data_IF_882934177088
#
_entry.id   IF_882934177088
#
_cell.length_a   1.000
_cell.length_b   1.000
_cell.length_c   1.000
_cell.angle_alpha   90.00
_cell.angle_beta   90.00
_cell.angle_gamma   90.00
#
_symmetry.space_group_name_H-M   'P 1'
#
loop_
_entity.id
_entity.type
_entity.pdbx_description
1 polymer ?
#
# COMPACT_ATOMS: atom_id res chain seq x y z
N UNK A 1 11.60 9.60 50.45
CA UNK A 1 10.91 8.14 50.68
C UNK A 1 9.50 7.65 50.37
N UNK A 2 8.88 8.76 49.96
CA UNK A 2 7.74 8.15 49.42
C UNK A 2 7.59 7.45 47.77
N UNK A 3 8.17 8.24 47.44
CA UNK A 3 8.34 7.89 45.44
C UNK A 3 9.00 6.49 45.43
N UNK A 4 10.06 5.90 46.42
CA UNK A 4 10.55 4.56 46.72
C UNK A 4 9.61 3.69 47.01
N UNK A 5 8.57 3.95 47.82
CA UNK A 5 7.89 3.14 48.57
C UNK A 5 6.55 2.64 47.85
N UNK A 6 6.52 3.99 47.32
CA UNK A 6 5.02 3.81 45.78
C UNK A 6 5.57 2.99 44.46
N UNK A 7 7.42 2.98 43.99
CA UNK A 7 7.97 2.02 43.42
C UNK A 7 7.75 0.89 43.43
N UNK A 8 8.09 0.18 44.64
CA UNK A 8 7.79 -0.98 45.49
C UNK A 8 6.80 -1.46 45.59
N UNK A 9 5.51 -0.66 46.04
CA UNK A 9 4.32 -1.16 45.80
C UNK A 9 3.81 -1.35 44.37
N UNK A 10 4.00 -0.80 43.59
CA UNK A 10 3.73 -0.51 42.26
C UNK A 10 4.67 -1.67 41.28
N UNK A 11 5.67 -2.72 41.84
CA UNK A 11 6.32 -3.38 41.23
C UNK A 11 5.72 -5.09 42.23
N UNK A 12 5.63 -4.78 43.54
CA UNK A 12 5.00 -6.01 43.81
C UNK A 12 3.43 -5.91 43.24
N UNK A 13 2.74 -5.08 42.94
CA UNK A 13 1.64 -5.13 42.20
C UNK A 13 1.77 -5.65 40.80
N UNK A 14 3.02 -5.80 40.34
CA UNK A 14 2.90 -6.41 38.96
C UNK A 14 3.01 -5.21 37.37
N UNK A 15 2.93 -4.06 37.95
CA UNK A 15 2.66 -2.94 37.73
C UNK A 15 3.99 -2.44 36.96
N UNK A 16 4.83 -3.01 36.04
CA UNK A 16 6.40 -2.68 35.77
C UNK A 16 6.70 -1.25 35.17
N UNK A 17 5.51 -1.28 34.24
CA UNK A 17 5.60 0.19 33.02
C UNK A 17 5.12 1.09 33.92
N UNK A 18 4.14 1.07 35.24
CA UNK A 18 3.78 2.61 36.14
C UNK A 18 5.08 2.79 37.20
N UNK A 19 5.61 1.51 37.70
CA UNK A 19 6.82 1.79 38.34
C UNK A 19 8.01 2.32 37.91
N UNK A 20 8.48 2.35 36.36
CA UNK A 20 9.46 2.77 35.26
C UNK A 20 9.38 4.09 35.49
N UNK A 21 7.73 4.35 35.49
CA UNK A 21 7.30 5.85 35.07
C UNK A 21 7.84 6.84 36.47
N UNK A 22 7.56 5.65 37.30
CA UNK A 22 7.71 6.64 38.66
C UNK A 22 9.12 6.70 38.77
N UNK A 23 10.47 6.16 39.01
CA UNK A 23 11.84 6.00 38.71
C UNK A 23 12.28 7.33 37.85
N UNK A 24 10.88 6.84 36.29
CA UNK A 24 12.06 8.05 35.58
C UNK A 24 11.57 9.89 35.86
N UNK A 25 10.19 9.79 36.56
CA UNK A 25 10.14 11.30 36.84
C UNK A 25 10.97 12.14 38.26
N UNK A 26 11.25 10.57 39.20
CA UNK A 26 12.24 10.83 40.25
C UNK A 26 13.77 11.03 40.31
N UNK A 27 14.10 9.98 39.28
CA UNK A 27 15.54 9.85 39.18
C UNK A 27 16.22 11.01 37.92
N UNK A 28 15.69 11.33 36.92
CA UNK A 28 16.39 12.18 35.75
C UNK A 28 16.16 13.06 35.84
N UNK A 29 15.11 14.22 36.13
CA UNK A 29 14.82 15.33 35.88
C UNK A 29 13.61 15.74 36.05
N UNK A 30 12.92 16.81 36.73
CA UNK A 30 11.95 17.65 36.44
C UNK A 30 11.23 17.94 35.28
N UNK A 31 11.99 18.17 34.21
CA UNK A 31 11.86 18.87 32.91
C UNK A 31 10.91 17.71 31.99
N UNK A 32 11.39 16.28 32.30
CA UNK A 32 10.61 14.73 32.28
C UNK A 32 9.26 14.67 32.51
N UNK A 33 8.94 14.69 33.89
CA UNK A 33 7.79 15.04 34.33
C UNK A 33 6.91 16.06 33.69
N UNK A 34 7.30 17.14 33.34
CA UNK A 34 6.41 18.25 32.94
C UNK A 34 6.19 18.09 31.56
N UNK A 35 6.82 16.93 30.68
CA UNK A 35 6.73 16.29 29.30
C UNK A 35 5.54 15.46 29.74
N UNK A 36 5.88 14.59 30.65
CA UNK A 36 4.62 13.11 30.82
C UNK A 36 3.13 14.04 31.14
N UNK A 37 3.40 14.71 31.97
CA UNK A 37 2.26 15.63 32.90
C UNK A 37 1.33 16.27 31.28
N UNK A 38 2.91 17.13 30.35
CA UNK A 38 1.85 17.30 29.10
C UNK A 38 1.17 16.50 28.25
N UNK A 39 1.59 15.35 27.91
CA UNK A 39 1.74 14.38 27.29
C UNK A 39 0.10 14.19 27.42
N UNK A 40 0.06 13.72 29.40
CA UNK A 40 -1.21 12.86 29.33
C UNK A 40 -2.25 13.98 29.47
N UNK A 41 -2.21 15.26 29.31
CA UNK A 41 -3.20 16.06 29.56
C UNK A 41 -3.49 16.95 28.04
N UNK A 42 -2.38 16.63 27.26
CA UNK A 42 -2.36 16.75 25.80
C UNK A 42 -3.32 15.93 25.28
N UNK A 43 -4.81 16.97 24.40
CA UNK A 43 -5.73 16.13 23.51
C UNK A 43 -5.09 14.63 23.39
N UNK A 44 -5.78 13.81 23.70
CA UNK A 44 -5.48 12.57 23.27
C UNK A 44 -5.85 13.13 21.22
N UNK A 45 -5.16 12.39 20.59
CA UNK A 45 -5.20 12.84 19.00
C UNK A 45 -6.29 13.36 18.75
N UNK A 46 -6.38 14.25 18.28
CA UNK A 46 -7.84 15.36 17.57
C UNK A 46 -8.42 13.73 16.74
N UNK A 47 -10.00 14.08 16.88
CA UNK A 47 -10.41 13.22 16.00
C UNK A 47 -9.91 13.61 14.93
N UNK A 48 -9.43 13.68 13.72
CA UNK A 48 -9.83 14.13 12.58
C UNK A 48 -10.99 13.70 12.75
N UNK A 49 -12.19 14.90 12.39
CA UNK A 49 -13.41 14.82 11.79
C UNK A 49 -12.79 14.34 10.53
N UNK A 50 -13.45 12.99 10.22
CA UNK A 50 -13.42 11.89 9.03
C UNK A 50 -14.99 12.98 8.73
N UNK A 51 -14.88 13.52 7.69
CA UNK A 51 -16.01 14.34 6.78
C UNK A 51 -16.43 12.78 6.14
N UNK A 52 -17.83 12.84 5.72
CA UNK A 52 -18.32 11.97 5.40
C UNK A 52 -17.64 10.98 4.11
N UNK A 53 -17.31 9.65 4.56
CA UNK A 53 -16.27 9.21 3.44
C UNK A 53 -16.43 9.08 2.49
N UNK A 54 -15.77 9.41 0.93
CA UNK A 54 -16.09 9.27 -0.19
C UNK A 54 -15.57 8.03 -0.49
N UNK A 55 -16.18 7.16 -1.54
CA UNK A 55 -15.95 5.97 -1.97
C UNK A 55 -14.39 5.77 -3.00
N UNK A 56 -13.29 5.32 -3.05
CA UNK A 56 -12.21 5.19 -3.67
C UNK A 56 -12.92 4.24 -4.60
N UNK A 57 -12.89 4.13 -6.04
CA UNK A 57 -12.61 2.94 -6.96
C UNK A 57 -11.83 2.08 -6.95
N UNK A 58 -12.71 0.66 -7.36
CA UNK A 58 -11.64 -0.64 -7.30
C UNK A 58 -10.28 -0.52 -7.89
N UNK A 59 -10.68 0.72 -9.67
CA UNK A 59 -10.03 1.02 -10.68
C UNK A 59 -8.61 1.60 -9.79
N UNK A 60 -8.54 3.13 -9.37
CA UNK A 60 -8.19 3.68 -8.53
C UNK A 60 -7.10 3.47 -7.38
N UNK A 61 -7.91 2.34 -6.20
CA UNK A 61 -7.08 1.43 -5.52
C UNK A 61 -6.19 0.18 -6.25
N UNK A 62 -6.50 -0.22 -7.57
CA UNK A 62 -5.68 -1.17 -8.02
C UNK A 62 -3.97 -0.39 -8.36
N UNK A 63 -4.79 1.29 -8.72
CA UNK A 63 -3.83 2.43 -9.26
C UNK A 63 -2.71 2.81 -8.21
N UNK A 64 -3.38 2.80 -7.18
CA UNK A 64 -2.53 3.45 -5.79
C UNK A 64 -1.70 2.24 -5.35
N UNK A 65 -2.36 0.31 -5.50
CA UNK A 65 -1.16 -0.41 -5.04
C UNK A 65 -0.38 -0.72 -5.90
N UNK A 66 -0.41 -0.54 -7.40
CA UNK A 66 0.63 -0.88 -8.36
C UNK A 66 1.83 0.46 -7.90
N UNK A 67 1.48 1.77 -8.04
CA UNK A 67 1.61 2.84 -8.19
C UNK A 67 2.93 3.00 -6.83
N UNK A 68 2.25 2.61 -5.88
CA UNK A 68 2.88 3.00 -4.35
C UNK A 68 3.89 1.49 -4.40
N UNK A 69 4.37 0.28 -5.36
CA UNK A 69 4.47 -0.73 -5.18
C UNK A 69 4.28 -1.49 -3.72
N UNK A 70 2.90 -1.63 -2.87
CA UNK A 70 2.89 -1.68 -1.51
C UNK A 70 2.91 -3.38 -2.16
N UNK A 71 3.19 -4.06 -0.70
CA UNK A 71 2.54 -5.75 -0.92
C UNK A 71 0.84 -5.73 -0.63
N UNK A 72 0.83 -7.03 -1.07
CA UNK A 72 -0.94 -7.09 -0.38
C UNK A 72 -0.78 -6.71 0.49
N UNK A 73 -0.22 -7.30 1.47
CA UNK A 73 -0.10 -7.08 3.62
C UNK A 73 -0.37 -6.19 3.41
N UNK A 74 0.66 -5.09 3.30
CA UNK A 74 0.60 -3.31 3.30
C UNK A 74 -0.05 -2.49 3.02
N UNK A 75 -1.39 -3.15 1.68
CA UNK A 75 -2.16 -2.77 1.11
C UNK A 75 -3.46 -3.50 2.20
N UNK A 76 -3.59 -4.30 2.30
CA UNK A 76 -4.92 -5.08 2.79
C UNK A 76 -4.62 -3.89 4.28
N UNK A 77 -4.05 -3.31 5.32
CA UNK A 77 -3.51 -2.77 6.11
C UNK A 77 -4.29 -1.59 6.25
N UNK A 78 -3.76 -0.73 4.95
CA UNK A 78 -4.02 0.60 4.75
C UNK A 78 -5.59 0.05 3.89
N UNK A 79 -6.09 -0.87 3.72
CA UNK A 79 -7.46 -0.32 2.54
C UNK A 79 -8.74 -1.01 3.87
N UNK A 80 -7.91 -1.46 5.63
CA UNK A 80 -8.81 -1.51 5.99
C UNK A 80 -8.73 -0.30 6.86
N UNK A 81 -8.10 0.47 6.53
CA UNK A 81 -8.16 1.73 7.25
C UNK A 81 -9.26 2.73 6.65
N UNK A 82 -9.53 2.11 5.07
CA UNK A 82 -10.20 3.11 3.90
C UNK A 82 -10.90 2.34 3.53
N UNK A 83 -12.01 2.00 3.96
CA UNK A 83 -13.09 1.33 2.89
C UNK A 83 -14.08 2.81 2.68
N UNK A 84 -14.03 2.39 0.79
CA UNK A 84 -14.88 3.27 0.05
C UNK A 84 -14.65 2.85 -1.51
N UNK A 85 -15.81 2.72 -2.58
CA UNK A 85 -16.40 1.88 -4.06
C UNK A 85 -15.92 3.43 -4.88
N UNK A 86 -16.57 2.91 -6.26
CA UNK A 86 -17.14 4.36 -6.78
C UNK A 86 -17.55 3.53 -8.26
N UNK A 87 -18.76 4.41 -9.17
CA UNK A 87 -19.05 4.37 -10.24
C UNK A 87 -18.41 4.45 -11.96
N UNK A 88 -18.96 3.44 -12.45
CA UNK A 88 -18.61 3.41 -14.15
C UNK A 88 -19.69 3.99 -15.18
N UNK A 89 -19.97 5.19 -15.84
CA UNK A 89 -20.60 5.36 -16.79
C UNK A 89 -19.84 5.28 -17.88
N UNK A 90 -20.63 4.29 -19.12
CA UNK A 90 -19.96 4.12 -20.37
C UNK A 90 -21.05 4.76 -21.12
N UNK A 91 -20.18 5.29 -22.04
CA UNK A 91 -20.66 5.90 -23.89
C UNK A 91 -20.60 5.16 -24.35
N UNK A 92 -21.91 4.58 -25.29
CA UNK A 92 -22.17 3.43 -25.99
C UNK A 92 -22.24 4.16 -27.56
N UNK A 93 -21.46 4.83 -27.97
CA UNK A 93 -22.19 6.25 -29.14
C UNK A 93 -21.45 6.05 -30.14
N UNK A 94 -20.08 4.84 -29.87
CA UNK A 94 -19.21 4.50 -31.21
C UNK A 94 -19.63 3.32 -32.15
N UNK A 95 -20.77 2.37 -32.14
CA UNK A 95 -20.31 0.90 -32.58
C UNK A 95 -20.88 0.89 -34.20
N UNK A 96 -21.66 1.99 -34.73
CA UNK A 96 -22.09 1.92 -36.17
C UNK A 96 -21.10 1.71 -37.26
N UNK A 97 -19.92 2.88 -37.01
CA UNK A 97 -19.11 3.37 -38.12
C UNK A 97 -17.88 2.07 -38.45
N UNK A 98 -17.31 0.99 -37.62
CA UNK A 98 -16.41 0.35 -37.26
C UNK A 98 -15.27 0.76 -36.67
N UNK A 99 -14.57 0.10 -35.88
CA UNK A 99 -13.11 1.31 -35.45
C UNK A 99 -11.92 0.05 -35.98
N UNK A 100 -10.98 1.05 -36.13
CA UNK A 100 -9.66 0.52 -36.20
C UNK A 100 -8.54 0.76 -34.86
N UNK A 101 -7.88 -0.06 -34.12
CA UNK A 101 -7.00 0.33 -33.11
C UNK A 101 -5.49 0.29 -33.67
N UNK A 102 -4.66 0.91 -34.14
CA UNK A 102 -3.21 0.78 -34.44
C UNK A 102 -2.57 0.10 -33.04
N UNK A 103 -1.97 -0.82 -33.03
CA UNK A 103 -1.24 -1.48 -32.15
C UNK A 103 0.54 -1.76 -32.58
N UNK A 104 1.70 -1.32 -31.81
CA UNK A 104 2.81 -2.03 -31.50
C UNK A 104 3.01 -3.15 -30.65
N UNK A 105 3.42 -4.24 -31.31
CA UNK A 105 4.05 -5.07 -30.38
C UNK A 105 5.77 -5.52 -30.63
N UNK A 106 5.99 -6.34 -29.81
CA UNK A 106 7.27 -6.87 -29.60
C UNK A 106 7.63 -7.96 -28.71
N UNK A 107 9.01 -8.46 -28.77
CA UNK A 107 9.10 -9.66 -27.37
C UNK A 107 10.96 -9.10 -26.98
N UNK A 108 11.15 -9.54 -26.05
CA UNK A 108 12.57 -8.97 -24.97
C UNK A 108 12.46 -10.58 -23.81
N UNK A 109 13.67 -10.66 -23.76
CA UNK A 109 14.47 -11.66 -22.94
C UNK A 109 15.34 -11.05 -22.04
N UNK A 110 15.20 -11.29 -20.82
CA UNK A 110 16.36 -10.94 -19.77
C UNK A 110 16.81 -12.92 -18.87
N UNK A 111 18.10 -12.40 -18.34
CA UNK A 111 18.49 -13.10 -17.90
C UNK A 111 19.72 -13.47 -16.32
N UNK A 112 19.46 -14.36 -15.54
CA UNK A 112 20.59 -13.49 -14.22
C UNK A 112 19.45 -13.74 -13.17
N UNK A 113 17.99 -13.88 -13.43
CA UNK A 113 17.34 -13.43 -12.12
C UNK A 113 17.16 -14.71 -10.95
N UNK A 114 16.90 -14.58 -9.99
CA UNK A 114 17.13 -16.02 -8.95
C UNK A 114 16.57 -16.98 -9.30
N UNK A 115 16.92 -17.82 -9.28
CA UNK A 115 16.00 -19.14 -9.36
C UNK A 115 15.61 -19.60 -8.04
N UNK A 116 14.21 -19.94 -8.62
CA UNK A 116 13.09 -20.59 -7.49
C UNK A 116 13.13 -21.97 -7.12
N UNK A 117 13.65 -22.16 -5.93
CA UNK A 117 13.96 -23.99 -5.40
C UNK A 117 12.46 -24.53 -5.90
N UNK A 118 12.07 -24.33 -7.13
CA UNK A 118 11.31 -25.34 -7.50
C UNK A 118 11.89 -27.08 -7.52
N UNK A 119 10.64 -27.72 -7.34
CA UNK A 119 11.09 -29.24 -7.53
C UNK A 119 10.92 -29.50 -8.87
N UNK A 120 11.79 -30.04 -9.47
CA UNK A 120 11.69 -30.71 -11.16
C UNK A 120 11.48 -32.11 -10.76
N UNK A 121 11.34 -32.49 -11.50
CA UNK A 121 10.58 -33.83 -11.95
C UNK A 121 12.23 -34.85 -12.18
N UNK A 122 12.56 -36.30 -11.69
CA UNK A 122 13.86 -36.85 -11.52
C UNK A 122 13.69 -37.20 -13.50
N UNK A 123 15.05 -36.75 -13.45
CA UNK A 123 15.78 -36.57 -14.91
C UNK A 123 15.71 -34.82 -15.64
N UNK A 124 15.59 -33.84 -14.92
CA UNK A 124 15.71 -32.62 -14.69
C UNK A 124 16.41 -31.67 -14.26
N UNK A 125 17.41 -32.00 -13.71
CA UNK A 125 18.94 -31.74 -12.89
C UNK A 125 19.54 -30.11 -13.61
N UNK A 126 19.48 -29.94 -14.63
CA UNK A 126 19.83 -29.28 -15.46
C UNK A 126 18.96 -27.93 -15.81
N UNK A 127 17.68 -27.91 -15.40
CA UNK A 127 16.57 -26.89 -15.76
C UNK A 127 17.31 -25.78 -14.56
N UNK A 128 16.65 -24.39 -14.99
CA UNK A 128 16.99 -23.33 -14.42
C UNK A 128 15.64 -22.49 -15.00
N UNK A 129 15.02 -21.52 -14.23
CA UNK A 129 13.92 -20.54 -14.53
C UNK A 129 14.85 -18.98 -14.44
N UNK A 130 16.23 -18.76 -13.99
CA UNK A 130 16.55 -17.92 -14.54
C UNK A 130 16.05 -16.79 -15.37
N UNK A 131 16.02 -17.21 -16.58
CA UNK A 131 15.56 -16.77 -17.60
C UNK A 131 14.01 -16.33 -18.02
N UNK A 132 13.77 -15.07 -18.31
CA UNK A 132 12.00 -14.71 -18.71
C UNK A 132 12.25 -14.34 -20.17
N UNK A 133 11.38 -14.45 -20.85
CA UNK A 133 10.73 -13.93 -22.36
C UNK A 133 9.27 -13.62 -21.98
N UNK A 134 9.60 -12.15 -22.39
CA UNK A 134 8.00 -11.93 -22.63
C UNK A 134 7.91 -10.91 -24.12
N UNK A 135 6.14 -11.36 -24.29
CA UNK A 135 5.89 -10.71 -25.07
C UNK A 135 4.78 -9.13 -24.58
N UNK A 136 4.85 -8.64 -25.53
CA UNK A 136 4.08 -7.32 -25.00
C UNK A 136 3.57 -6.66 -26.26
N UNK A 137 2.18 -6.06 -26.24
CA UNK A 137 1.40 -5.30 -27.01
C UNK A 137 0.80 -4.38 -26.40
N UNK A 138 1.25 -2.98 -27.40
CA UNK A 138 1.14 -1.46 -26.92
C UNK A 138 -0.13 -0.64 -27.85
N UNK A 139 -1.17 -0.60 -27.42
CA UNK A 139 -2.25 0.13 -28.21
C UNK A 139 -1.86 1.27 -28.12
N UNK A 140 -1.44 1.96 -29.68
CA UNK A 140 -1.12 3.21 -29.58
C UNK A 140 -2.54 4.57 -30.48
N UNK A 141 -3.26 3.51 -31.26
CA UNK A 141 -4.77 5.03 -31.48
C UNK A 141 -5.90 4.40 -31.62
N UNK A 142 -6.49 4.46 -31.10
CA UNK A 142 -8.31 4.43 -31.77
C UNK A 142 -8.74 5.31 -32.94
N UNK A 143 -9.13 4.96 -33.94
CA UNK A 143 -9.97 5.44 -34.86
C UNK A 143 -11.00 5.08 -35.56
N UNK A 144 -11.99 5.86 -36.25
CA UNK A 144 -13.09 5.45 -36.91
C UNK A 144 -12.58 4.03 -37.96
N UNK A 145 -12.82 3.66 -38.58
CA UNK A 145 -12.31 3.05 -39.95
C UNK A 145 -11.81 4.16 -40.98
N UNK A 146 -13.13 4.83 -41.26
CA UNK A 146 -13.18 5.91 -42.40
C UNK A 146 -11.26 7.05 -42.12
N UNK A 147 -10.81 6.77 -40.93
CA UNK A 147 -9.84 7.60 -40.65
C UNK A 147 -9.92 9.21 -40.46
N UNK A 148 -11.24 9.39 -39.92
CA UNK A 148 -11.54 11.11 -39.82
C UNK A 148 -11.14 11.84 -39.08
N UNK A 149 -11.10 11.04 -37.88
CA UNK A 149 -10.16 11.53 -36.22
C UNK A 149 -10.24 10.55 -35.40
N UNK A 150 -9.31 11.19 -34.48
CA UNK A 150 -8.69 10.19 -33.66
C UNK A 150 -9.72 10.33 -32.29
N UNK A 151 -10.16 8.79 -31.70
CA UNK A 151 -10.55 8.96 -30.93
C UNK A 151 -10.09 8.92 -29.67
N UNK A 152 -8.45 8.62 -29.94
CA UNK A 152 -8.16 8.09 -28.59
C UNK A 152 -6.26 7.80 -29.06
N UNK A 153 -5.63 8.40 -28.26
CA UNK A 153 -4.43 8.17 -28.65
C UNK A 153 -3.36 7.81 -27.09
N UNK A 154 -2.39 6.94 -27.62
CA UNK A 154 -1.75 6.67 -26.26
C UNK A 154 -0.53 7.83 -26.23
N UNK A 155 -0.17 8.79 -25.09
CA UNK A 155 0.50 9.71 -25.18
C UNK A 155 2.10 9.08 -24.62
#
# INVERSE_FOLDING_TARGET
MEAYAARLSLHAAGHRDASDIVKEITETSPKRANKIKKAYHSPKFRHMNIHPKKQISISLSLCLYVDGRFSKHSYTLMQQALVQEAVLTQNEEFLDQGLTLLSKWGCDGSSGHSNYSQRYNTGQEGKSDTSLFAVCLVPLRLQPTNGTYIIWNNH
#
